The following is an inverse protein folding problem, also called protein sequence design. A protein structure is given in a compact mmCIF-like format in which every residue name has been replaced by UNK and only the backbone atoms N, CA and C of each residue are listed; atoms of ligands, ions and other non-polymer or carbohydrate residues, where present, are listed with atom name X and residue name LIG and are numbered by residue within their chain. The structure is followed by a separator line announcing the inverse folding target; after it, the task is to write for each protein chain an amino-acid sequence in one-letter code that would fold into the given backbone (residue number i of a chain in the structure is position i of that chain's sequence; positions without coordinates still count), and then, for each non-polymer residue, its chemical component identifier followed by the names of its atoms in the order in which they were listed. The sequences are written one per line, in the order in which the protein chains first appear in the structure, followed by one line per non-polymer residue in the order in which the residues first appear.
data_IF_887469698745
#
_entry.id   IF_887469698745
#
_cell.length_a   1.000
_cell.length_b   1.000
_cell.length_c   1.000
_cell.angle_alpha   90.00
_cell.angle_beta   90.00
_cell.angle_gamma   90.00
#
_symmetry.space_group_name_H-M   'P 1'
#
loop_
_entity.id
_entity.type
_entity.pdbx_description
1 polymer ?
#
# COMPACT_ATOMS: atom_id res chain seq x y z
N UNK A 1 5.53 -29.42 -6.97
CA UNK A 1 4.61 -29.06 -6.77
C UNK A 1 4.77 -27.52 -5.64
N UNK A 2 4.38 -26.48 -6.49
CA UNK A 2 4.70 -25.04 -5.82
C UNK A 2 3.63 -24.48 -5.07
N UNK A 3 4.20 -24.80 -3.47
CA UNK A 3 3.34 -24.40 -2.56
C UNK A 3 2.64 -23.01 -2.10
N UNK A 4 1.36 -22.87 -2.39
CA UNK A 4 0.93 -21.77 -2.30
C UNK A 4 1.53 -20.57 -1.48
N UNK A 5 1.89 -19.78 -1.15
CA UNK A 5 2.10 -18.99 -0.11
C UNK A 5 0.70 -18.32 0.18
N UNK A 6 -0.19 -18.79 1.30
CA UNK A 6 -1.19 -18.10 1.98
C UNK A 6 -0.88 -17.05 2.81
N UNK A 7 -1.02 -15.89 1.89
CA UNK A 7 -0.89 -14.38 2.41
C UNK A 7 -2.59 -13.88 2.92
N UNK A 8 -2.43 -13.36 4.55
CA UNK A 8 -2.83 -12.69 4.72
C UNK A 8 -3.48 -10.54 4.52
N UNK A 9 -3.57 -10.09 4.06
CA UNK A 9 -3.26 -9.16 3.38
C UNK A 9 -3.75 -7.81 4.79
N UNK A 10 -5.06 -8.21 5.87
CA UNK A 10 -4.61 -7.25 6.97
C UNK A 10 -3.95 -7.83 8.16
N UNK A 11 -3.48 -9.23 8.13
CA UNK A 11 -2.50 -9.17 9.10
C UNK A 11 -0.70 -8.76 8.70
N UNK A 12 -0.66 -8.57 7.29
CA UNK A 12 0.64 -8.24 6.78
C UNK A 12 0.67 -6.60 6.71
N UNK A 13 -0.66 -5.79 6.69
CA UNK A 13 -0.69 -4.13 6.66
C UNK A 13 -0.92 -4.08 7.98
N UNK A 14 -1.55 -4.46 8.86
CA UNK A 14 -1.53 -4.47 10.30
C UNK A 14 -2.93 -3.09 10.43
N UNK A 15 -3.43 -3.19 11.84
CA UNK A 15 -4.90 -1.88 11.85
C UNK A 15 -4.42 -0.57 11.44
N UNK A 16 -5.82 0.14 11.31
CA UNK A 16 -5.54 1.46 11.54
C UNK A 16 -5.28 2.15 9.51
N UNK A 17 -5.04 1.08 8.54
CA UNK A 17 -5.04 1.80 7.26
C UNK A 17 -6.19 0.72 5.97
N UNK A 18 -7.16 0.59 7.39
CA UNK A 18 -8.66 0.28 6.27
C UNK A 18 -8.93 1.31 5.16
N UNK A 19 -9.07 2.47 5.97
CA UNK A 19 -9.91 3.20 5.25
C UNK A 19 -8.49 4.14 3.87
N UNK A 20 -7.36 4.35 4.51
CA UNK A 20 -6.19 4.66 3.12
C UNK A 20 -6.61 3.56 2.42
N UNK A 21 -6.18 1.98 2.68
CA UNK A 21 -6.30 1.13 1.71
C UNK A 21 -7.46 0.87 0.67
N UNK A 22 -8.49 0.96 1.38
CA UNK A 22 -9.70 1.43 0.29
C UNK A 22 -10.37 2.68 0.06
N UNK A 23 -9.69 3.58 -0.06
CA UNK A 23 -9.95 4.93 -0.74
C UNK A 23 -9.51 4.81 -2.09
N UNK A 24 -10.86 5.81 -2.68
CA UNK A 24 -10.63 5.87 -4.59
C UNK A 24 -10.59 7.23 -5.18
N UNK A 25 -10.81 8.09 -4.18
CA UNK A 25 -10.95 9.51 -4.38
C UNK A 25 -9.60 9.67 -5.16
N UNK A 26 -9.13 11.18 -5.83
CA UNK A 26 -8.30 11.61 -6.72
C UNK A 26 -6.92 11.79 -5.80
N UNK A 27 -7.15 12.64 -4.54
CA UNK A 27 -5.72 12.58 -3.80
C UNK A 27 -6.03 11.97 -2.09
N UNK A 28 -5.16 11.36 -1.56
CA UNK A 28 -5.21 10.59 -0.38
C UNK A 28 -4.02 11.01 0.00
N UNK A 29 -4.35 12.02 1.41
CA UNK A 29 -2.97 12.21 2.14
C UNK A 29 -2.72 10.95 3.29
N UNK A 30 -1.30 11.49 3.52
CA UNK A 30 -1.34 9.89 4.74
C UNK A 30 -0.40 10.59 5.61
N UNK A 31 -0.94 11.27 7.31
CA UNK A 31 0.23 12.11 8.43
C UNK A 31 0.07 11.61 9.51
N UNK A 32 1.67 11.34 10.22
CA UNK A 32 1.48 10.57 11.51
C UNK A 32 2.60 10.36 11.72
N UNK A 33 3.28 10.13 13.06
CA UNK A 33 4.31 10.13 13.85
C UNK A 33 5.31 9.32 13.19
N UNK A 34 6.44 9.52 13.41
CA UNK A 34 7.77 8.71 13.28
C UNK A 34 7.03 6.78 13.42
N UNK A 35 7.32 5.81 12.98
CA UNK A 35 7.02 4.46 12.77
C UNK A 35 5.61 3.96 12.90
N UNK A 36 4.52 4.94 12.15
CA UNK A 36 3.25 4.58 12.35
C UNK A 36 2.58 3.55 10.94
N UNK A 37 3.94 3.20 10.19
CA UNK A 37 3.94 2.24 8.92
C UNK A 37 3.39 2.57 7.94
N UNK A 38 3.45 4.20 7.75
CA UNK A 38 2.92 5.27 6.55
C UNK A 38 3.40 4.91 5.15
N UNK A 39 5.06 5.25 5.23
CA UNK A 39 6.03 4.32 3.87
C UNK A 39 5.58 2.69 3.47
N UNK A 40 5.61 1.99 4.49
CA UNK A 40 5.95 1.18 4.45
C UNK A 40 4.18 0.14 3.85
N UNK A 41 2.73 0.77 4.34
CA UNK A 41 2.04 0.43 3.63
C UNK A 41 1.61 1.12 2.72
N UNK A 42 2.27 1.89 1.87
CA UNK A 42 2.41 2.72 0.98
C UNK A 42 2.62 2.20 -0.08
N UNK A 43 4.29 1.89 0.11
CA UNK A 43 4.73 0.83 -0.81
C UNK A 43 4.24 -0.57 -1.23
N UNK A 44 3.03 -1.16 -0.05
CA UNK A 44 2.47 -2.31 -0.29
C UNK A 44 1.36 -2.13 -1.19
N UNK A 45 0.67 -1.16 -1.17
CA UNK A 45 -0.50 -0.72 -2.24
C UNK A 45 0.01 -0.40 -3.29
N UNK A 46 0.99 0.32 -3.61
CA UNK A 46 1.14 0.78 -4.90
C UNK A 46 1.61 -0.60 -5.32
N UNK A 47 2.58 -1.58 -5.28
CA UNK A 47 3.00 -2.79 -5.31
C UNK A 47 1.52 -3.78 -6.13
N UNK A 48 0.99 -3.60 -5.07
CA UNK A 48 -0.91 -4.29 -5.26
C UNK A 48 -1.60 -4.10 -6.28
N UNK A 49 -1.87 -2.44 -6.41
CA UNK A 49 -2.37 -2.17 -7.59
C UNK A 49 -1.87 -2.01 -8.84
N UNK A 50 -0.12 -2.13 -8.64
CA UNK A 50 0.37 -2.09 -9.86
C UNK A 50 0.24 -3.92 -10.67
N UNK A 51 -0.10 -4.83 -9.50
CA UNK A 51 -0.05 -6.23 -10.06
C UNK A 51 -1.85 -6.19 -10.79
N UNK A 52 -2.88 -5.19 -9.77
CA UNK A 52 -3.86 -5.23 -10.06
C UNK A 52 -4.81 -5.00 -11.29
N UNK A 53 -3.90 -3.67 -12.20
CA UNK A 53 -3.94 -3.04 -13.09
C UNK A 53 -2.68 -2.95 -13.75
N UNK A 54 -2.61 -4.15 -14.48
CA UNK A 54 -1.29 -4.58 -15.33
C UNK A 54 -0.83 -2.97 -16.18
N UNK A 55 -1.47 -1.72 -16.64
CA UNK A 55 -1.26 -0.53 -17.43
C UNK A 55 -0.87 0.19 -16.59
N UNK A 56 -0.99 0.25 -14.89
CA UNK A 56 -0.72 1.47 -14.23
C UNK A 56 0.95 1.65 -13.82
N UNK A 57 1.27 2.77 -14.16
CA UNK A 57 2.94 3.16 -13.88
C UNK A 57 2.79 3.89 -12.47
N UNK A 58 3.73 3.87 -11.87
CA UNK A 58 3.93 4.73 -10.62
C UNK A 58 5.21 5.54 -10.61
N UNK A 59 4.86 6.77 -9.86
CA UNK A 59 6.68 7.55 -9.92
C UNK A 59 6.39 8.06 -8.33
N UNK A 60 7.48 8.19 -8.26
CA UNK A 60 7.51 8.19 -6.33
C UNK A 60 8.18 9.64 -6.48
N UNK A 61 8.42 11.36 -5.81
CA UNK A 61 8.90 12.06 -5.79
C UNK A 61 9.44 11.71 -4.13
N UNK A 62 10.49 12.68 -4.04
CA UNK A 62 11.11 12.97 -2.64
C UNK A 62 12.06 14.45 -3.04
N UNK A 63 11.96 15.19 -1.61
CA UNK A 63 12.42 16.19 -1.77
C UNK A 63 13.49 16.29 -1.10
N UNK A 64 15.02 16.84 -2.20
CA UNK A 64 16.21 16.65 -1.74
C UNK A 64 16.89 17.88 -0.87
#
# INVERSE_FOLDING_TARGET
MRKSLRISLPEKIGKGYKTFWNFKGRYRVCKGSRGSKKSTTTAQNIIYNMMKYPLANTLVVRKV
#
